data_IF_746303953090
#
_entry.id   IF_746303953090
#
_cell.length_a   1.000
_cell.length_b   1.000
_cell.length_c   1.000
_cell.angle_alpha   90.00
_cell.angle_beta   90.00
_cell.angle_gamma   90.00
#
_symmetry.space_group_name_H-M   'P 1'
#
loop_
_entity.id
_entity.type
_entity.pdbx_description
1 polymer ?
#
# COMPACT_ATOMS: atom_id res chain seq x y z
N UNK A 1 0.01 -23.33 -2.87
CA UNK A 1 0.06 -23.06 -4.48
C UNK A 1 0.77 -22.53 -4.97
N UNK A 2 1.22 -21.84 -6.41
CA UNK A 2 1.83 -20.95 -7.65
C UNK A 2 1.90 -19.69 -6.70
N UNK A 3 2.70 -18.90 -6.78
CA UNK A 3 2.47 -17.15 -6.12
C UNK A 3 2.73 -16.87 -8.36
N UNK A 4 1.09 -15.94 -8.36
CA UNK A 4 1.28 -15.22 -9.40
C UNK A 4 2.22 -14.54 -10.14
N UNK A 5 3.14 -14.35 -10.99
CA UNK A 5 3.71 -13.53 -12.08
C UNK A 5 3.10 -12.02 -11.67
N UNK A 6 4.37 -11.01 -12.00
CA UNK A 6 3.74 -9.93 -12.30
C UNK A 6 2.66 -9.45 -13.59
N UNK A 7 2.94 -10.34 -14.45
CA UNK A 7 2.02 -10.66 -15.46
C UNK A 7 0.41 -11.43 -14.95
N UNK A 8 0.29 -11.87 -14.32
CA UNK A 8 -0.75 -12.52 -14.12
C UNK A 8 -1.61 -11.53 -13.05
N UNK A 9 -0.73 -11.00 -12.16
CA UNK A 9 -1.27 -9.79 -11.59
C UNK A 9 -2.02 -8.44 -12.20
N UNK A 10 -1.00 -8.43 -13.48
CA UNK A 10 -1.58 -7.32 -14.45
C UNK A 10 -2.55 -7.49 -14.87
N UNK A 11 -2.98 -8.68 -15.18
CA UNK A 11 -3.96 -9.07 -16.54
C UNK A 11 -5.09 -8.63 -15.11
N UNK A 12 -5.08 -9.66 -13.88
CA UNK A 12 -6.00 -9.29 -13.03
C UNK A 12 -6.23 -8.11 -12.48
N UNK A 13 -5.75 -7.39 -12.53
CA UNK A 13 -6.26 -5.74 -11.94
C UNK A 13 -6.46 -4.97 -13.19
N UNK A 14 -6.23 -5.18 -14.18
CA UNK A 14 -6.60 -4.97 -15.85
C UNK A 14 -8.27 -4.93 -16.21
N UNK A 15 -8.67 -6.44 -15.50
CA UNK A 15 -9.47 -6.67 -15.57
C UNK A 15 -10.98 -6.14 -14.72
N UNK A 16 -10.41 -5.68 -13.43
CA UNK A 16 -11.14 -5.03 -12.50
C UNK A 16 -10.93 -3.67 -12.45
N UNK A 17 -10.42 -3.13 -13.04
CA UNK A 17 -10.11 -1.86 -12.74
C UNK A 17 -11.29 -1.02 -12.69
N UNK A 18 -12.45 -0.97 -13.62
CA UNK A 18 -13.60 -0.43 -13.91
C UNK A 18 -14.64 -0.68 -12.67
N UNK A 19 -14.16 -1.75 -12.02
CA UNK A 19 -15.32 -2.08 -11.07
C UNK A 19 -14.64 -1.63 -9.12
N UNK A 20 -13.36 -1.53 -9.50
CA UNK A 20 -12.25 -1.45 -8.45
C UNK A 20 -12.78 -0.57 -7.03
N UNK A 21 -13.25 0.91 -7.28
CA UNK A 21 -14.05 1.86 -6.43
C UNK A 21 -14.88 1.28 -5.81
N UNK A 22 -16.13 0.21 -6.68
CA UNK A 22 -17.24 0.49 -6.18
C UNK A 22 -16.48 -1.56 -5.12
N UNK A 23 -15.65 -2.00 -5.53
CA UNK A 23 -15.22 -3.23 -4.20
C UNK A 23 -14.70 -2.60 -3.58
N UNK A 24 -14.09 -1.62 -2.92
CA UNK A 24 -12.89 -1.08 -2.38
C UNK A 24 -14.03 -0.41 -1.22
N UNK A 25 -13.32 -0.70 0.13
CA UNK A 25 -13.96 -0.46 1.13
C UNK A 25 -13.66 1.17 1.67
N UNK A 26 -14.24 1.96 1.15
CA UNK A 26 -13.83 3.49 1.17
C UNK A 26 -13.85 4.06 3.04
N UNK A 27 -14.06 3.31 4.13
CA UNK A 27 -13.63 3.41 5.56
C UNK A 27 -11.98 3.05 5.37
N UNK A 28 -11.62 2.23 5.18
CA UNK A 28 -10.65 1.41 5.00
C UNK A 28 -8.89 2.45 4.26
N UNK A 29 -10.17 3.22 3.03
CA UNK A 29 -9.05 3.50 2.04
C UNK A 29 -9.06 5.17 2.71
N UNK A 30 -10.02 5.54 3.51
CA UNK A 30 -9.80 7.11 4.19
C UNK A 30 -8.57 6.91 5.57
N UNK A 31 -8.79 5.66 6.54
CA UNK A 31 -8.08 5.12 7.67
C UNK A 31 -6.08 5.19 6.94
N UNK A 32 -6.02 4.89 5.48
CA UNK A 32 -5.09 4.38 5.44
C UNK A 32 -4.36 5.95 5.12
N UNK A 33 -4.92 6.49 4.12
CA UNK A 33 -5.06 7.82 3.95
C UNK A 33 -4.46 8.64 4.88
N UNK A 34 -4.97 8.87 5.59
CA UNK A 34 -4.86 9.81 7.39
C UNK A 34 -3.82 9.24 7.84
N UNK A 35 -2.86 8.13 7.53
CA UNK A 35 -1.81 7.98 8.16
C UNK A 35 -0.21 8.18 7.25
N UNK A 36 -0.75 8.90 6.08
CA UNK A 36 0.34 10.29 5.65
C UNK A 36 0.34 11.34 5.68
N UNK A 37 1.49 11.94 5.82
CA UNK A 37 1.29 13.57 5.91
C UNK A 37 2.61 13.69 4.64
N UNK A 38 2.55 14.26 3.72
CA UNK A 38 3.15 14.74 2.68
C UNK A 38 3.13 16.28 2.62
N UNK A 39 4.34 16.76 2.52
CA UNK A 39 4.05 18.46 2.20
C UNK A 39 3.93 18.36 0.42
N UNK A 40 2.72 19.33 0.38
CA UNK A 40 2.71 19.43 -1.10
C UNK A 40 3.35 19.81 -1.98
N UNK A 41 4.65 20.69 -1.32
CA UNK A 41 6.12 20.43 -2.02
C UNK A 41 7.04 19.27 -2.44
N UNK A 42 7.11 18.43 -1.59
CA UNK A 42 7.33 17.46 -1.62
C UNK A 42 7.14 16.22 -3.11
N UNK A 43 8.25 16.00 -3.77
CA UNK A 43 7.65 14.97 -5.07
C UNK A 43 8.24 13.74 -4.42
N UNK A 44 6.71 13.02 -4.08
CA UNK A 44 6.66 11.76 -3.47
C UNK A 44 5.24 11.21 -4.87
N UNK A 45 6.50 10.25 -5.18
CA UNK A 45 5.27 8.50 -6.14
C UNK A 45 4.85 7.52 -5.24
N UNK A 46 4.02 7.50 -5.17
CA UNK A 46 3.26 6.11 -5.18
C UNK A 46 3.16 4.98 -6.10
N UNK A 47 3.55 3.91 -5.75
CA UNK A 47 3.80 2.85 -6.27
C UNK A 47 2.92 1.47 -5.86
N UNK A 48 2.05 0.94 -7.22
CA UNK A 48 1.08 0.28 -7.01
C UNK A 48 -0.12 1.26 -6.78
N UNK A 49 -0.17 2.35 -7.35
CA UNK A 49 -1.59 3.28 -6.96
C UNK A 49 -2.73 2.67 -7.21
N UNK A 50 -2.53 1.62 -8.20
CA UNK A 50 -4.38 1.48 -8.83
C UNK A 50 -5.23 2.49 -9.39
N UNK A 51 -6.17 2.72 -9.28
CA UNK A 51 -7.29 4.15 -9.67
C UNK A 51 -6.94 5.57 -8.95
N UNK A 52 -5.17 5.21 -8.21
CA UNK A 52 -5.04 6.25 -7.58
C UNK A 52 -6.15 7.09 -6.47
N UNK A 53 -7.08 6.53 -5.88
CA UNK A 53 -7.74 6.91 -4.99
C UNK A 53 -7.39 7.29 -3.68
N UNK A 54 -6.45 6.47 -3.38
CA UNK A 54 -5.87 6.63 -1.81
C UNK A 54 -4.84 8.32 -2.16
N UNK A 55 -3.70 8.28 -3.13
CA UNK A 55 -3.04 9.59 -3.26
C UNK A 55 -4.21 10.68 -3.74
N UNK A 56 -5.07 10.34 -4.42
CA UNK A 56 -6.12 11.67 -4.23
C UNK A 56 -6.53 12.00 -3.21
N UNK A 57 -6.62 11.34 -1.95
CA UNK A 57 -6.86 11.78 -0.20
C UNK A 57 -5.64 12.39 0.41
N UNK A 58 -4.65 11.87 0.24
CA UNK A 58 -3.34 12.33 0.84
C UNK A 58 -3.10 13.75 -0.01
N UNK A 59 -2.80 13.65 -0.98
CA UNK A 59 -2.05 14.61 -2.01
C UNK A 59 -2.16 14.84 -3.24
N UNK A 60 -3.14 15.82 -4.06
CA UNK A 60 -3.04 15.86 -5.36
C UNK A 60 -1.67 15.55 -6.62
N UNK A 61 -0.69 16.11 -6.04
CA UNK A 61 0.56 16.64 -6.27
C UNK A 61 1.64 15.21 -6.58
N UNK A 62 0.88 14.02 -5.57
CA UNK A 62 1.50 12.63 -6.01
C UNK A 62 1.63 11.74 -7.09
N UNK A 63 2.62 11.57 -7.69
CA UNK A 63 3.41 10.92 -8.75
C UNK A 63 2.36 9.74 -8.69
N UNK A 64 1.53 8.85 -9.39
CA UNK A 64 0.90 7.41 -9.54
C UNK A 64 1.67 6.46 -10.30
N UNK A 65 2.05 5.77 -9.94
CA UNK A 65 2.61 4.43 -10.44
C UNK A 65 1.72 3.39 -10.27
N UNK A 66 1.63 2.46 -11.48
CA UNK A 66 0.99 1.14 -11.63
C UNK A 66 1.15 0.48 -12.84
N UNK A 67 1.36 -1.16 -12.35
CA UNK A 67 1.70 -1.95 -13.96
C UNK A 67 0.72 -2.34 -14.67
N UNK A 68 -0.61 -2.06 -13.98
CA UNK A 68 -1.92 -2.22 -14.87
C UNK A 68 -2.03 -0.86 -15.95
N UNK A 69 -2.19 -1.47 -16.84
CA UNK A 69 -2.65 -0.13 -18.16
C UNK A 69 -4.13 0.30 -17.47
N UNK A 70 -4.69 -0.15 -17.40
CA UNK A 70 -6.20 0.15 -17.30
C UNK A 70 -6.17 1.05 -15.94
N UNK A 71 -5.43 0.38 -14.94
CA UNK A 71 -5.51 1.06 -13.55
C UNK A 71 -5.22 2.62 -13.82
N UNK A 72 -4.07 2.61 -14.37
CA UNK A 72 -3.14 3.88 -14.88
C UNK A 72 -4.60 4.71 -15.88
N UNK A 73 -5.16 4.06 -16.54
CA UNK A 73 -6.36 5.12 -17.14
C UNK A 73 -7.77 5.40 -16.39
N UNK A 74 -7.99 4.43 -15.15
CA UNK A 74 -8.93 4.95 -14.36
C UNK A 74 -8.51 5.79 -13.73
N UNK A 75 -7.28 5.84 -13.25
CA UNK A 75 -6.39 7.19 -12.50
C UNK A 75 -6.48 8.49 -13.07
N UNK A 76 -6.00 8.41 -14.45
CA UNK A 76 -6.55 9.90 -14.74
C UNK A 76 -7.87 9.82 -15.16
N UNK A 77 -8.78 9.03 -15.43
CA UNK A 77 -10.31 9.29 -15.08
C UNK A 77 -10.92 9.86 -13.80
N UNK A 78 -10.24 9.76 -12.87
CA UNK A 78 -10.33 10.49 -11.19
C UNK A 78 -9.45 11.78 -11.21
N UNK A 79 -8.64 11.80 -12.47
CA UNK A 79 -8.49 13.45 -12.60
C UNK A 79 -6.82 13.57 -11.57
N UNK A 80 -6.24 12.17 -11.97
CA UNK A 80 -4.98 12.34 -11.92
C UNK A 80 -3.77 12.52 -12.69
N UNK A 81 -3.51 13.99 -12.38
CA UNK A 81 -2.39 14.47 -13.45
C UNK A 81 -1.32 13.76 -13.56
N UNK A 82 -0.65 13.25 -12.76
CA UNK A 82 0.76 12.61 -12.95
C UNK A 82 0.67 10.84 -12.65
N UNK A 83 0.58 10.32 -13.96
CA UNK A 83 0.05 9.01 -14.17
C UNK A 83 1.21 8.15 -14.69
N UNK A 84 1.64 7.48 -14.31
CA UNK A 84 2.74 6.46 -15.29
C UNK A 84 2.76 5.12 -15.00
N UNK A 85 2.69 4.48 -16.19
CA UNK A 85 2.19 3.36 -16.20
C UNK A 85 3.98 2.09 -16.21
N UNK A 86 4.18 1.76 -15.20
CA UNK A 86 5.28 1.19 -14.93
C UNK A 86 5.55 -0.01 -14.22
N UNK A 87 6.17 -1.09 -14.00
CA UNK A 87 6.83 -2.22 -12.96
C UNK A 87 7.71 -1.52 -12.01
N UNK A 88 7.02 -1.28 -9.99
CA UNK A 88 7.64 -0.69 -9.37
C UNK A 88 9.25 -1.73 -8.65
N UNK A 89 9.55 -2.66 -9.24
CA UNK A 89 10.62 -3.52 -9.56
C UNK A 89 11.87 -2.85 -10.13
N UNK A 90 11.34 -1.91 -11.04
CA UNK A 90 11.67 -0.94 -12.52
C UNK A 90 11.44 0.59 -12.42
N UNK A 91 11.74 0.95 -11.71
CA UNK A 91 10.92 2.47 -11.62
C UNK A 91 11.67 3.35 -12.24
N UNK A 92 11.52 3.70 -13.44
CA UNK A 92 11.67 4.71 -14.58
C UNK A 92 12.22 6.19 -13.88
N UNK A 93 13.15 6.48 -12.84
CA UNK A 93 12.82 7.28 -12.18
C UNK A 93 14.59 7.99 -11.88
N UNK A 94 14.92 8.71 -12.04
CA UNK A 94 16.11 9.47 -12.24
C UNK A 94 16.62 8.95 -10.67
N UNK A 95 17.98 8.91 -10.17
CA UNK A 95 18.35 8.95 -8.79
C UNK A 95 18.47 10.43 -8.12
N UNK A 96 18.29 9.85 -6.51
CA UNK A 96 18.09 11.46 -6.17
C UNK A 96 17.19 12.03 -6.43
N UNK A 97 16.13 12.18 -6.74
CA UNK A 97 14.88 13.37 -6.76
C UNK A 97 13.71 13.73 -6.19
N UNK A 98 13.66 12.00 -6.00
CA UNK A 98 12.29 11.98 -4.88
C UNK A 98 12.79 12.31 -3.77
N UNK A 99 11.92 13.03 -2.61
CA UNK A 99 11.64 13.46 -1.09
C UNK A 99 10.91 12.13 -0.55
N UNK A 100 9.88 11.37 -1.41
CA UNK A 100 9.25 10.38 -0.75
C UNK A 100 8.73 9.14 -1.57
N UNK A 101 8.68 8.23 -1.30
CA UNK A 101 7.45 6.84 -2.01
C UNK A 101 6.65 6.34 -0.93
N UNK A 102 5.67 5.95 -1.40
CA UNK A 102 5.02 5.22 -1.08
C UNK A 102 4.10 4.22 -1.60
N UNK A 103 4.20 3.01 -0.51
CA UNK A 103 3.71 1.54 -1.26
C UNK A 103 2.42 1.03 -0.13
N UNK A 104 1.36 1.41 -1.18
CA UNK A 104 -0.31 1.36 0.06
C UNK A 104 -0.69 0.03 -0.52
N UNK A 105 -0.44 -1.07 0.64
CA UNK A 105 -1.01 -2.26 0.17
C UNK A 105 -0.01 -3.39 -1.15
N UNK A 106 0.84 -2.60 -2.30
CA UNK A 106 1.22 -3.46 -2.86
C UNK A 106 2.61 -4.00 -3.08
N UNK A 107 3.13 -3.93 -1.90
CA UNK A 107 4.69 -4.28 -2.08
C UNK A 107 4.35 -6.01 -2.13
N UNK A 108 3.15 -6.72 -1.59
CA UNK A 108 2.97 -8.33 -1.39
C UNK A 108 3.04 -8.72 -3.07
N UNK A 109 2.76 -7.95 -3.50
CA UNK A 109 2.18 -8.18 -5.38
C UNK A 109 3.50 -8.46 -5.97
N UNK A 110 4.56 -7.87 -5.55
CA UNK A 110 6.35 -7.91 -6.27
C UNK A 110 6.61 -9.11 -6.06
N UNK A 111 7.17 -9.43 -7.67
CA UNK A 111 8.32 -10.98 -7.63
C UNK A 111 9.87 -10.72 -6.76
N UNK A 112 9.93 -9.70 -6.32
CA UNK A 112 11.41 -9.21 -5.84
C UNK A 112 11.00 -7.93 -4.78
N UNK A 113 10.27 -7.83 -3.52
CA UNK A 113 10.40 -6.79 -2.77
C UNK A 113 11.96 -6.11 -2.51
N UNK A 114 13.18 -7.00 -2.95
CA UNK A 114 14.43 -6.31 -2.77
C UNK A 114 14.73 -5.15 -3.84
N UNK A 115 14.42 -5.60 -4.98
CA UNK A 115 14.49 -4.69 -6.50
C UNK A 115 13.77 -3.70 -6.46
N UNK A 116 12.55 -3.71 -5.65
CA UNK A 116 12.06 -2.56 -5.35
C UNK A 116 12.35 -1.82 -4.69
N UNK A 117 13.01 -2.31 -3.13
CA UNK A 117 13.79 -1.03 -2.43
C UNK A 117 14.93 -0.66 -2.99
N UNK A 118 15.68 -1.30 -3.80
CA UNK A 118 16.81 -1.30 -4.11
C UNK A 118 16.87 0.54 -5.35
N UNK A 119 15.56 -0.20 -6.20
CA UNK A 119 15.31 1.31 -6.85
C UNK A 119 14.57 2.41 -6.09
N UNK A 120 13.82 1.75 -5.28
CA UNK A 120 13.27 3.33 -4.78
C UNK A 120 14.54 3.82 -3.83
N UNK A 121 15.90 3.18 -3.22
CA UNK A 121 17.34 3.84 -2.61
C UNK A 121 17.43 4.59 -3.55
N UNK A 122 17.57 3.94 -4.51
CA UNK A 122 18.43 4.77 -5.46
C UNK A 122 17.53 6.22 -6.17
N UNK A 123 16.05 6.08 -6.45
CA UNK A 123 15.20 7.33 -6.68
C UNK A 123 14.85 8.52 -5.87
N UNK A 124 15.33 8.16 -4.23
CA UNK A 124 15.20 8.72 -3.21
C UNK A 124 16.19 9.54 -2.75
N UNK A 125 15.99 11.16 -2.15
CA UNK A 125 17.29 12.03 -2.07
C UNK A 125 17.50 11.38 -0.52
N UNK A 126 18.70 11.64 0.05
CA UNK A 126 19.35 11.44 1.76
C UNK A 126 18.12 11.67 2.65
N UNK A 127 18.38 10.94 3.35
CA UNK A 127 17.48 11.45 4.63
C UNK A 127 15.82 11.48 3.95
N UNK A 128 15.61 10.80 3.01
CA UNK A 128 13.81 10.53 2.41
C UNK A 128 13.69 9.69 3.25
N UNK A 129 11.93 9.54 2.68
CA UNK A 129 10.79 8.77 3.55
C UNK A 129 10.87 7.92 2.53
N UNK A 130 10.46 6.60 2.80
CA UNK A 130 9.78 5.26 2.44
C UNK A 130 8.76 5.19 3.55
N UNK A 131 7.44 5.00 2.95
CA UNK A 131 6.23 4.51 4.13
C UNK A 131 5.37 3.37 3.19
N UNK A 132 5.02 2.27 3.78
CA UNK A 132 4.90 1.05 3.11
C UNK A 132 3.81 0.93 4.46
N UNK A 133 2.85 0.48 3.41
CA UNK A 133 1.88 -0.47 4.19
C UNK A 133 1.44 -2.13 4.24
N UNK A 134 1.08 -2.64 4.65
CA UNK A 134 0.86 -4.40 4.80
C UNK A 134 -0.25 -4.86 5.50
N UNK A 135 -0.87 -5.99 5.07
CA UNK A 135 -1.35 -6.78 6.08
C UNK A 135 -0.93 -7.27 6.98
N UNK A 136 -1.71 -6.92 8.16
CA UNK A 136 -0.82 -7.80 9.46
C UNK A 136 -1.40 -8.97 9.32
N UNK A 137 -0.17 -9.95 9.07
CA UNK A 137 -0.04 -11.72 8.74
C UNK A 137 -0.58 -12.49 10.41
N UNK A 138 -0.22 -11.64 11.34
CA UNK A 138 -0.66 -12.25 12.56
C UNK A 138 -1.98 -11.92 12.62
N UNK A 139 -2.39 -11.51 11.87
CA UNK A 139 -4.00 -11.50 11.81
C UNK A 139 -4.89 -12.74 11.24
N UNK A 140 -3.73 -13.91 10.93
CA UNK A 140 -4.44 -15.30 9.84
C UNK A 140 -5.65 -16.13 10.93
N UNK A 141 -5.12 -15.97 12.19
CA UNK A 141 -6.44 -16.50 13.04
C UNK A 141 -7.88 -16.38 13.29
N UNK A 142 -7.61 -14.77 12.50
CA UNK A 142 -8.98 -13.63 12.67
C UNK A 142 -9.66 -14.01 11.45
N UNK A 143 -8.95 -14.76 10.02
CA UNK A 143 -9.60 -14.60 9.37
C UNK A 143 -10.81 -15.85 9.36
N UNK A 144 -11.08 -16.32 10.08
CA UNK A 144 -11.71 -17.25 10.22
C UNK A 144 -12.97 -16.60 11.10
N UNK A 145 -13.10 -15.57 11.56
CA UNK A 145 -13.91 -14.80 12.46
C UNK A 145 -14.64 -13.77 10.88
N UNK A 146 -13.15 -13.52 10.43
CA UNK A 146 -13.82 -12.46 9.41
C UNK A 146 -14.68 -12.86 7.96
N UNK A 147 -14.25 -14.48 8.03
CA UNK A 147 -15.27 -15.81 6.93
C UNK A 147 -16.55 -15.32 7.65
N UNK A 148 -16.98 -15.17 9.10
CA UNK A 148 -18.24 -15.31 9.48
C UNK A 148 -18.90 -14.15 9.19
N UNK A 149 -18.08 -12.93 9.80
CA UNK A 149 -18.68 -11.50 8.89
C UNK A 149 -18.68 -11.48 7.31
N UNK A 150 -18.16 -12.27 6.88
CA UNK A 150 -18.22 -12.24 5.32
C UNK A 150 -19.97 -12.32 4.71
N UNK A 151 -20.32 -13.21 5.73
CA UNK A 151 -22.15 -13.18 4.84
C UNK A 151 -22.91 -12.15 5.26
N UNK A 152 -22.58 -11.07 6.02
CA UNK A 152 -23.17 -9.53 6.30
C UNK A 152 -22.56 -8.62 5.25
N UNK A 153 -21.78 -8.72 4.53
CA UNK A 153 -21.09 -7.76 3.45
C UNK A 153 -20.83 -8.42 2.34
N UNK A 154 -21.40 -9.23 1.24
CA UNK A 154 -21.56 -9.71 -0.16
C UNK A 154 -20.66 -9.18 -0.98
N UNK A 155 -20.25 -7.75 -0.96
CA UNK A 155 -19.59 -6.63 -1.51
C UNK A 155 -18.52 -6.37 -1.41
N UNK A 156 -17.73 -6.72 -0.24
CA UNK A 156 -16.61 -6.23 0.16
C UNK A 156 -15.07 -7.03 -0.13
N UNK A 157 -15.12 -8.19 -0.71
CA UNK A 157 -14.25 -9.64 -0.67
C UNK A 157 -13.88 -9.46 -2.37
N UNK A 158 -13.09 -8.40 -2.68
CA UNK A 158 -12.42 -9.24 -4.21
C UNK A 158 -10.89 -10.03 -3.85
N UNK A 159 -11.27 -11.34 -3.90
CA UNK A 159 -10.17 -12.47 -4.07
C UNK A 159 -9.37 -12.13 -5.06
N UNK A 160 -7.83 -11.14 -4.84
CA UNK A 160 -6.88 -11.14 -5.27
C UNK A 160 -6.01 -11.31 -5.29
N UNK A 161 -6.32 -12.89 -5.26
CA UNK A 161 -5.54 -13.86 -5.83
C UNK A 161 -4.07 -13.87 -4.37
N UNK A 162 -3.49 -15.16 -4.80
CA UNK A 162 -2.32 -15.41 -3.63
C UNK A 162 -1.90 -14.33 -3.45
N UNK A 163 -1.39 -13.42 -2.22
CA UNK A 163 -0.76 -12.61 -1.71
C UNK A 163 0.57 -12.83 -1.33
N UNK A 164 1.74 -13.26 -1.51
CA UNK A 164 2.81 -13.45 -0.70
C UNK A 164 2.57 -12.28 0.19
N UNK A 165 1.69 -12.92 1.33
CA UNK A 165 2.40 -11.76 3.24
C UNK A 165 3.88 -12.02 3.35
N UNK A 166 4.23 -10.44 3.08
CA UNK A 166 5.59 -10.37 4.13
C UNK A 166 5.25 -10.37 5.59
N UNK A 167 6.24 -11.09 5.85
CA UNK A 167 6.06 -11.18 7.74
C UNK A 167 6.42 -10.10 7.93
N UNK A 168 6.09 -9.20 9.09
CA UNK A 168 6.54 -7.96 9.57
C UNK A 168 8.29 -7.83 9.86
N UNK A 169 8.87 -8.91 10.50
CA UNK A 169 9.91 -8.93 10.83
C UNK A 169 11.18 -9.54 9.40
N UNK A 170 10.69 -10.09 8.24
CA UNK A 170 11.00 -10.03 7.09
C UNK A 170 10.70 -8.78 6.36
N UNK A 171 9.89 -8.21 6.62
CA UNK A 171 9.84 -6.43 5.84
C UNK A 171 11.17 -5.69 6.61
N UNK A 172 10.86 -5.91 7.54
CA UNK A 172 12.16 -4.86 8.91
C UNK A 172 13.45 -5.08 8.04
N UNK A 173 13.98 -6.53 7.76
CA UNK A 173 15.19 -7.26 7.32
C UNK A 173 15.69 -7.03 6.41
N UNK A 174 14.37 -6.58 5.45
CA UNK A 174 15.14 -6.10 4.10
C UNK A 174 14.76 -5.10 3.86
N UNK A 175 13.90 -4.30 4.38
CA UNK A 175 14.25 -2.60 4.65
C UNK A 175 15.64 -1.99 5.15
N UNK A 176 16.56 -2.82 6.44
CA UNK A 176 17.65 -2.33 6.50
C UNK A 176 18.60 -2.60 6.03
N UNK A 177 18.19 -3.84 5.13
CA UNK A 177 19.53 -4.57 4.04
C UNK A 177 19.80 -3.73 3.37
N UNK A 178 18.68 -2.60 2.72
CA UNK A 178 18.52 -1.92 1.34
C UNK A 178 19.04 -0.43 2.20
N UNK A 179 19.61 -0.42 3.12
CA UNK A 179 19.86 0.98 3.79
C UNK A 179 18.58 1.73 4.11
N UNK A 180 17.41 1.35 4.44
CA UNK A 180 16.60 2.19 4.94
C UNK A 180 16.21 1.69 6.70
N UNK A 181 16.77 3.00 7.58
CA UNK A 181 16.53 3.11 8.50
C UNK A 181 14.90 3.07 9.01
N UNK A 182 14.38 2.19 9.99
CA UNK A 182 12.82 2.06 10.31
C UNK A 182 12.78 3.18 11.63
N UNK A 183 11.75 4.07 11.03
CA UNK A 183 11.69 5.59 11.90
C UNK A 183 10.21 5.24 13.00
N UNK A 184 9.45 4.67 12.37
CA UNK A 184 8.05 4.31 12.87
C UNK A 184 7.49 3.08 12.34
N UNK A 185 6.59 2.43 13.36
CA UNK A 185 5.48 1.47 12.89
C UNK A 185 4.29 1.44 13.74
N UNK A 186 3.34 1.82 13.01
CA UNK A 186 2.33 2.26 13.44
C UNK A 186 1.28 0.67 12.95
N UNK A 187 0.25 0.62 13.89
CA UNK A 187 -1.15 -0.34 13.92
C UNK A 187 -2.40 0.08 13.57
N UNK A 188 -3.03 -0.10 12.35
CA UNK A 188 -4.63 0.30 12.19
C UNK A 188 -5.62 -0.34 12.05
N UNK A 189 -6.71 0.12 12.31
CA UNK A 189 -7.77 -0.90 12.01
C UNK A 189 -8.13 -1.65 12.10
N UNK A 190 -9.18 -1.79 13.48
CA UNK A 190 -9.56 -3.44 13.93
C UNK A 190 -10.61 -4.01 13.14
N UNK A 191 -11.61 -2.96 13.16
CA UNK A 191 -12.79 -3.30 12.55
C UNK A 191 -12.59 -2.87 11.30
N UNK A 192 -13.33 -3.08 10.06
CA UNK A 192 -13.10 -2.29 8.69
C UNK A 192 -14.56 -1.53 8.57
N UNK A 193 -15.41 -1.17 9.62
CA UNK A 193 -16.70 -0.90 10.08
C UNK A 193 -16.75 0.71 10.21
N UNK A 194 -17.47 1.58 9.62
CA UNK A 194 -17.09 2.98 9.69
C UNK A 194 -18.30 3.67 11.43
N UNK A 195 -19.09 2.04 11.38
CA UNK A 195 -19.69 2.55 12.80
C UNK A 195 -18.89 2.03 14.27
N UNK A 196 -18.19 1.62 13.98
CA UNK A 196 -16.59 0.96 14.79
C UNK A 196 -15.61 1.67 14.35
N UNK A 197 -15.49 3.23 14.42
CA UNK A 197 -14.63 4.56 14.08
C UNK A 197 -13.97 4.51 15.67
N UNK A 198 -14.35 4.84 16.19
CA UNK A 198 -14.59 5.68 18.01
C UNK A 198 -14.00 4.22 18.48
N UNK A 199 -14.41 2.93 18.40
CA UNK A 199 -13.81 2.25 19.05
C UNK A 199 -12.37 1.63 18.39
N UNK A 200 -12.10 1.61 16.93
CA UNK A 200 -11.10 1.75 16.41
C UNK A 200 -9.67 2.63 16.75
N UNK A 201 -10.07 3.50 17.21
CA UNK A 201 -9.66 4.83 17.70
C UNK A 201 -8.91 4.41 19.01
N UNK A 202 -9.52 4.05 19.81
CA UNK A 202 -9.51 3.28 21.34
C UNK A 202 -8.18 2.19 21.06
N UNK A 203 -8.78 0.93 20.25
CA UNK A 203 -8.21 0.40 20.71
C UNK A 203 -6.55 -0.31 19.98
N UNK A 204 -6.65 0.48 18.77
CA UNK A 204 -5.51 1.20 18.11
C UNK A 204 -4.04 1.88 19.30
N UNK A 205 -4.50 2.37 20.15
CA UNK A 205 -3.83 3.00 21.09
C UNK A 205 -3.17 1.71 22.21
N UNK A 206 -4.01 0.97 22.38
CA UNK A 206 -4.01 -0.45 23.76
C UNK A 206 -3.15 -1.19 22.90
N UNK A 207 -3.22 -2.24 24.21
CA UNK A 207 -2.74 -3.58 24.09
C UNK A 207 -3.14 -4.63 22.65
N UNK A 208 -4.15 -4.34 22.75
CA UNK A 208 -5.14 -5.04 21.57
C UNK A 208 -4.46 -4.42 20.38
N UNK A 209 -3.98 -3.56 19.85
CA UNK A 209 -3.21 -2.97 18.65
C UNK A 209 -2.96 -4.20 17.85
N UNK A 210 -2.37 -5.41 18.63
CA UNK A 210 -2.22 -7.00 17.86
C UNK A 210 -2.87 -6.88 17.16
N UNK A 211 -4.28 -6.93 17.19
CA UNK A 211 -5.19 -7.41 16.09
C UNK A 211 -5.48 -5.80 14.71
N UNK A 212 -4.93 -5.23 14.72
CA UNK A 212 -5.10 -4.40 13.84
C UNK A 212 -4.65 -4.66 12.38
N UNK A 213 -5.59 -4.29 11.51
CA UNK A 213 -5.73 -4.93 9.64
C UNK A 213 -4.46 -4.91 9.25
N UNK A 214 -4.00 -3.15 9.39
CA UNK A 214 -3.03 -2.41 8.99
C UNK A 214 -1.60 -2.59 9.18
N UNK A 215 -0.78 -2.54 9.08
CA UNK A 215 0.85 -2.25 9.78
C UNK A 215 1.02 -1.07 9.01
N UNK A 216 1.45 0.38 9.13
CA UNK A 216 2.51 1.01 8.33
C UNK A 216 3.43 1.28 9.18
N UNK A 217 4.66 0.96 7.96
CA UNK A 217 5.88 1.47 8.51
C UNK A 217 6.89 2.26 7.81
N UNK A 218 7.29 3.36 8.67
CA UNK A 218 8.05 4.38 7.71
C UNK A 218 9.65 4.33 7.85
N UNK A 219 10.22 4.40 7.07
CA UNK A 219 11.79 4.54 6.96
C UNK A 219 12.26 5.65 6.32
N UNK A 220 13.62 5.81 7.07
CA UNK A 220 14.48 6.65 6.29
C UNK A 220 15.56 6.05 5.59
N UNK A 221 15.67 7.15 3.64
CA UNK A 221 16.76 6.55 2.88
C UNK A 221 18.46 6.91 3.77
N UNK A 222 19.26 5.94 3.96
CA UNK A 222 20.63 6.36 4.29
C UNK A 222 21.23 5.87 2.98
N UNK A 223 22.18 6.90 3.04
CA UNK A 223 23.22 7.33 1.61
C UNK A 223 24.20 7.71 2.76
#
# INVERSE_FOLDING_TARGET
MKKLSNLEFKKKFDSIAGIYEKISNSYTINRRSESFKIDSSELTLETGSGTGIVSQLIDKSVICTDISYEMCKQAVRNKRKNVICCDAEKLPVRNNVLDGILSIEAIYYLNNPQDFLKTSHSALKSNSKIMITVFNQDMKSVDSIRSLLRIFDKNQYFDDGQRDFISINHLKEILEKNNFKITSIRKKVIFPFKSLHKLNLCLEKGRLNYFCYFIIIEAKCIK
#
